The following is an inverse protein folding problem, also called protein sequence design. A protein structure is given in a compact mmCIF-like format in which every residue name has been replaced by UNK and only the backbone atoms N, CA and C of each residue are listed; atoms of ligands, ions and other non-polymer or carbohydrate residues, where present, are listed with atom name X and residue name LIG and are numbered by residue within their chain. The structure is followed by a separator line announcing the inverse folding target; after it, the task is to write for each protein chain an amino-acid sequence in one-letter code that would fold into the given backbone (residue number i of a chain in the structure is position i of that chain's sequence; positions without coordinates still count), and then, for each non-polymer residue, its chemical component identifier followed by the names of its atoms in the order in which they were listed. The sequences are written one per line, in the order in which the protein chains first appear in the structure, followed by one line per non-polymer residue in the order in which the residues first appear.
data_IF_889768151247
#
_entry.id   IF_889768151247
#
_cell.length_a   1.000
_cell.length_b   1.000
_cell.length_c   1.000
_cell.angle_alpha   90.00
_cell.angle_beta   90.00
_cell.angle_gamma   90.00
#
_symmetry.space_group_name_H-M   'P 1'
#
loop_
_entity.id
_entity.type
_entity.pdbx_description
1 polymer ?
#
# COMPACT_ATOMS: atom_id res chain seq x y z
N UNK A 1 -26.42 6.46 6.19
CA UNK A 1 -24.35 6.53 6.32
C UNK A 1 -24.25 7.02 7.87
N UNK A 2 -23.06 6.20 8.56
CA UNK A 2 -22.70 6.27 10.00
C UNK A 2 -21.15 6.79 9.91
N UNK A 3 -20.43 7.37 9.94
CA UNK A 3 -18.82 7.56 9.70
C UNK A 3 -18.17 6.40 10.91
N UNK A 4 -17.58 5.86 10.60
CA UNK A 4 -16.43 5.05 11.68
C UNK A 4 -15.52 5.92 11.67
N UNK A 5 -15.82 5.78 13.19
CA UNK A 5 -14.42 6.50 14.14
C UNK A 5 -13.16 5.83 13.67
N UNK A 6 -11.79 6.61 14.03
CA UNK A 6 -10.89 6.32 13.23
C UNK A 6 -10.11 6.14 14.58
N UNK A 7 -9.74 4.96 15.61
CA UNK A 7 -8.99 4.89 16.45
C UNK A 7 -7.50 6.13 16.30
N UNK A 8 -6.81 5.76 15.17
CA UNK A 8 -5.73 6.92 14.82
C UNK A 8 -5.68 7.22 13.44
N UNK A 9 -5.23 8.26 13.07
CA UNK A 9 -4.96 8.61 11.90
C UNK A 9 -3.64 9.77 11.87
N UNK A 10 -2.62 9.36 10.50
CA UNK A 10 -1.58 10.60 10.63
C UNK A 10 -1.85 10.94 9.29
N UNK A 11 -1.71 12.04 8.80
CA UNK A 11 -1.73 12.66 7.85
C UNK A 11 -0.32 13.98 7.56
N UNK A 12 0.58 13.20 6.79
CA UNK A 12 1.84 13.68 6.56
C UNK A 12 1.49 14.63 5.31
N UNK A 13 2.16 15.84 5.37
CA UNK A 13 2.11 17.02 4.79
C UNK A 13 3.38 17.54 4.16
N UNK A 14 3.27 17.86 2.87
CA UNK A 14 4.79 17.46 2.31
C UNK A 14 4.80 18.60 1.32
N UNK A 15 6.01 19.35 0.89
CA UNK A 15 6.33 20.24 -0.21
C UNK A 15 5.15 21.65 -0.05
N UNK A 16 4.92 22.04 1.70
CA UNK A 16 4.42 23.16 2.02
C UNK A 16 5.44 24.44 1.30
N UNK A 17 5.73 24.56 0.46
CA UNK A 17 7.32 25.51 -0.04
C UNK A 17 6.55 26.72 0.40
N UNK A 18 7.49 27.62 0.63
CA UNK A 18 7.34 29.19 0.16
C UNK A 18 8.38 29.57 -1.32
N UNK A 19 7.29 29.81 -2.19
CA UNK A 19 8.03 30.95 -3.10
C UNK A 19 9.12 32.09 -2.63
N UNK A 20 9.82 32.78 -4.06
CA UNK A 20 10.76 33.47 -3.99
C UNK A 20 10.29 34.97 -3.41
N UNK A 21 8.96 34.69 -2.62
CA UNK A 21 7.96 35.86 -1.81
C UNK A 21 7.64 35.68 -0.46
N UNK A 22 7.12 36.27 0.12
CA UNK A 22 6.33 36.08 1.09
C UNK A 22 4.77 35.26 1.37
N UNK A 23 4.99 35.11 0.19
CA UNK A 23 3.62 34.10 -0.09
C UNK A 23 3.61 32.50 -0.29
N UNK A 24 3.61 32.22 0.59
CA UNK A 24 3.93 30.27 1.25
C UNK A 24 2.31 30.10 0.82
N UNK A 25 3.03 28.43 0.61
CA UNK A 25 1.95 27.95 1.18
C UNK A 25 1.54 27.43 2.59
N UNK A 26 0.42 27.82 3.06
CA UNK A 26 0.27 27.42 4.63
C UNK A 26 -0.90 26.22 4.66
N UNK A 27 -0.64 25.66 5.22
CA UNK A 27 -1.88 24.49 6.09
C UNK A 27 -2.19 24.88 7.48
N UNK A 28 -3.55 24.92 7.85
CA UNK A 28 -4.24 25.28 8.67
C UNK A 28 -4.97 23.86 9.42
N UNK A 29 -4.78 23.39 10.56
CA UNK A 29 -5.65 22.09 11.47
C UNK A 29 -5.74 22.92 12.69
N UNK A 30 -7.69 22.47 12.83
CA UNK A 30 -7.70 22.77 14.48
C UNK A 30 -8.07 21.15 15.51
N UNK A 31 -8.10 20.16 14.16
CA UNK A 31 -8.61 18.44 15.00
C UNK A 31 -7.52 17.72 15.20
N UNK A 32 -6.59 18.15 14.94
CA UNK A 32 -5.09 17.48 15.51
C UNK A 32 -4.74 17.52 16.76
N UNK A 33 -4.52 16.22 17.09
CA UNK A 33 -4.06 16.32 18.78
C UNK A 33 -2.70 16.07 18.89
N UNK A 34 -2.33 16.17 18.16
CA UNK A 34 -0.29 16.63 18.08
C UNK A 34 0.21 16.85 16.41
N UNK A 35 1.00 16.72 16.59
CA UNK A 35 1.73 17.28 15.64
C UNK A 35 3.57 17.10 15.31
N UNK A 36 3.91 16.36 14.65
CA UNK A 36 5.78 16.60 13.94
C UNK A 36 5.64 17.39 12.95
N UNK A 37 6.84 18.48 13.50
CA UNK A 37 7.16 19.18 12.18
C UNK A 37 8.39 18.94 12.62
N UNK A 38 8.89 19.76 10.99
CA UNK A 38 10.36 19.18 10.38
C UNK A 38 11.02 21.03 11.21
N UNK A 39 12.24 21.07 11.15
CA UNK A 39 12.78 21.97 11.85
C UNK A 39 12.76 23.61 11.06
N UNK A 40 12.81 23.24 9.51
CA UNK A 40 12.22 24.55 8.61
C UNK A 40 10.81 24.97 8.33
N UNK A 41 9.91 24.11 9.63
CA UNK A 41 8.40 24.13 9.86
C UNK A 41 7.96 25.82 10.54
N UNK A 42 8.03 26.63 10.23
CA UNK A 42 7.29 27.73 11.37
C UNK A 42 5.74 27.40 11.57
N UNK A 43 5.80 27.27 12.87
CA UNK A 43 4.12 26.91 12.98
C UNK A 43 3.85 28.29 14.94
N UNK A 44 2.96 28.51 14.26
CA UNK A 44 1.55 29.52 15.02
C UNK A 44 0.62 29.10 15.58
N UNK A 45 -0.20 29.58 16.46
CA UNK A 45 -1.49 29.80 16.90
C UNK A 45 -1.93 30.86 16.84
N UNK A 46 -3.22 30.30 16.16
CA UNK A 46 -4.21 31.74 15.72
C UNK A 46 -5.40 31.17 15.95
N UNK A 47 -5.93 31.53 17.64
CA UNK A 47 -6.61 30.97 17.93
C UNK A 47 -6.75 29.71 18.36
N UNK A 48 -7.71 28.68 17.95
CA UNK A 48 -7.96 27.36 18.08
C UNK A 48 -7.28 26.67 17.36
N UNK A 49 -6.86 27.51 16.24
CA UNK A 49 -5.68 26.81 14.58
C UNK A 49 -4.45 26.75 15.07
N UNK A 50 -3.90 25.59 14.78
CA UNK A 50 -2.33 25.87 14.61
C UNK A 50 -2.29 25.72 13.01
N UNK A 51 -1.40 26.75 12.78
CA UNK A 51 -0.44 27.12 10.80
C UNK A 51 0.69 26.78 11.35
N UNK A 52 0.81 25.75 10.03
CA UNK A 52 1.98 25.66 9.29
C UNK A 52 2.57 26.18 8.36
N UNK A 53 3.65 26.76 8.37
CA UNK A 53 4.52 27.57 7.03
C UNK A 53 5.87 27.06 6.94
N UNK A 54 6.46 26.73 5.73
CA UNK A 54 7.44 26.45 5.31
C UNK A 54 8.62 27.69 6.27
N UNK A 55 9.80 27.76 5.88
CA UNK A 55 10.42 28.79 5.84
C UNK A 55 11.63 28.68 4.43
N UNK A 56 11.55 27.83 4.73
CA UNK A 56 12.52 27.64 3.15
C UNK A 56 11.76 27.56 1.72
N UNK A 57 12.69 27.94 0.62
CA UNK A 57 12.26 28.59 -1.01
C UNK A 57 12.31 26.82 -1.54
N UNK A 58 12.11 25.95 -1.14
CA UNK A 58 12.17 24.55 -1.93
C UNK A 58 11.94 24.68 -3.91
N UNK A 59 12.73 23.77 -4.83
CA UNK A 59 12.04 23.63 -5.81
C UNK A 59 11.36 22.62 -5.87
N UNK A 60 10.63 22.58 -7.43
CA UNK A 60 9.90 20.80 -7.39
C UNK A 60 10.65 19.86 -7.72
N UNK A 61 12.44 20.09 -7.78
CA UNK A 61 13.11 18.72 -7.76
C UNK A 61 13.28 18.12 -6.00
N UNK A 62 12.59 19.13 -5.05
CA UNK A 62 12.94 18.29 -3.68
C UNK A 62 11.29 17.83 -3.44
N UNK A 63 10.37 17.85 -4.53
CA UNK A 63 9.34 16.96 -4.29
C UNK A 63 9.36 15.35 -4.28
N UNK A 64 8.27 14.91 -3.07
CA UNK A 64 8.97 13.47 -2.43
C UNK A 64 7.80 12.64 -3.70
N UNK A 65 8.56 11.62 -3.85
CA UNK A 65 8.39 10.46 -4.62
C UNK A 65 7.89 8.93 -4.21
N UNK A 66 8.26 9.13 -2.53
CA UNK A 66 8.14 8.08 -1.80
C UNK A 66 7.42 8.91 -0.17
N UNK A 67 6.77 7.86 0.03
CA UNK A 67 6.40 7.90 1.14
C UNK A 67 7.34 8.00 2.66
N UNK A 68 8.46 7.52 2.51
CA UNK A 68 9.56 7.90 2.90
C UNK A 68 10.63 8.78 2.66
N UNK A 69 10.52 9.78 3.50
CA UNK A 69 10.94 11.29 3.23
C UNK A 69 12.62 11.33 3.46
N UNK A 70 13.27 11.74 2.82
CA UNK A 70 14.92 12.02 3.11
C UNK A 70 14.95 13.13 4.37
N UNK A 71 15.95 12.88 4.64
CA UNK A 71 16.16 14.20 6.00
C UNK A 71 15.90 15.66 5.53
N UNK A 72 16.69 16.40 4.07
CA UNK A 72 15.68 17.77 3.56
C UNK A 72 14.29 17.88 3.88
N UNK A 73 13.65 16.24 3.05
CA UNK A 73 12.45 16.52 2.79
C UNK A 73 10.92 16.20 4.09
N UNK A 74 11.92 15.88 5.21
CA UNK A 74 11.32 15.39 6.40
C UNK A 74 11.69 17.30 7.50
N UNK A 75 12.45 18.02 6.72
CA UNK A 75 12.61 19.26 7.40
C UNK A 75 11.93 20.19 7.19
N UNK A 76 11.27 19.84 6.05
CA UNK A 76 9.78 20.85 5.63
C UNK A 76 8.52 19.88 5.15
N UNK A 77 8.77 18.88 5.89
CA UNK A 77 7.29 18.15 5.90
C UNK A 77 6.32 18.58 7.32
N UNK A 78 4.99 18.37 7.85
CA UNK A 78 4.48 18.14 9.17
C UNK A 78 3.89 16.63 8.80
N UNK A 79 3.85 16.01 9.65
CA UNK A 79 2.93 15.22 10.26
C UNK A 79 1.40 15.74 11.52
N UNK A 80 0.63 15.37 11.13
CA UNK A 80 -0.93 15.72 11.97
C UNK A 80 -1.37 14.60 12.42
N UNK A 81 -1.39 13.79 13.68
CA UNK A 81 -1.89 13.26 14.48
C UNK A 81 -3.06 13.21 14.91
N UNK A 82 -4.42 12.55 14.53
CA UNK A 82 -5.79 12.34 14.85
C UNK A 82 -6.01 11.01 14.94
N UNK A 83 -6.84 11.20 16.47
CA UNK A 83 -6.97 10.05 17.44
C UNK A 83 -8.90 10.03 17.57
N UNK A 84 -9.43 9.22 17.85
CA UNK A 84 -10.63 8.60 17.93
C UNK A 84 -11.59 10.11 16.93
N UNK A 85 -11.20 10.10 15.78
CA UNK A 85 -11.94 11.55 15.09
C UNK A 85 -12.69 10.48 13.97
N UNK A 86 -14.19 11.01 13.53
CA UNK A 86 -14.99 10.78 12.66
C UNK A 86 -14.54 11.39 11.46
N UNK A 87 -13.92 12.86 11.56
CA UNK A 87 -14.10 13.65 10.28
C UNK A 87 -12.24 15.00 10.96
N UNK A 88 -11.80 15.14 10.08
CA UNK A 88 -10.86 16.27 10.45
C UNK A 88 -10.86 17.59 9.18
N UNK A 89 -10.55 18.70 9.48
CA UNK A 89 -10.28 19.55 8.59
C UNK A 89 -9.12 20.25 8.28
N UNK A 90 -8.59 20.13 7.00
CA UNK A 90 -7.30 20.21 7.08
C UNK A 90 -7.88 21.52 5.82
N UNK A 91 -7.06 23.12 6.51
CA UNK A 91 -7.23 24.42 5.32
C UNK A 91 -6.21 24.04 4.63
N UNK A 92 -5.88 24.21 3.52
CA UNK A 92 -4.57 24.72 2.82
C UNK A 92 -4.77 25.93 1.82
N UNK A 93 -4.11 26.74 1.92
CA UNK A 93 -4.26 28.01 1.09
C UNK A 93 -2.55 28.14 0.60
N UNK A 94 -2.66 28.38 -0.60
CA UNK A 94 -2.01 29.00 -1.51
C UNK A 94 -1.34 30.27 -1.88
N UNK A 95 -0.46 31.28 -1.61
CA UNK A 95 -0.46 32.51 -1.45
C UNK A 95 0.35 32.86 -2.83
N UNK A 96 0.88 31.88 -3.57
CA UNK A 96 1.60 32.35 -5.06
C UNK A 96 0.92 32.64 -5.99
N UNK A 97 1.45 33.74 -7.01
CA UNK A 97 0.59 34.04 -7.41
C UNK A 97 0.68 32.82 -9.10
N UNK A 98 0.94 31.95 -8.87
CA UNK A 98 1.26 30.51 -9.53
C UNK A 98 0.74 29.08 -9.18
N UNK A 99 0.27 28.15 -9.78
CA UNK A 99 -0.20 27.00 -9.17
C UNK A 99 1.10 26.70 -8.75
N UNK A 100 0.66 25.99 -7.32
CA UNK A 100 1.84 24.66 -6.46
C UNK A 100 0.99 23.71 -5.86
N UNK A 101 1.50 22.80 -5.49
CA UNK A 101 1.12 21.68 -5.48
C UNK A 101 1.05 20.99 -3.65
N UNK A 102 -0.04 20.64 -3.24
CA UNK A 102 0.30 20.23 -1.78
C UNK A 102 0.00 18.71 -1.92
N UNK A 103 1.37 18.19 -1.43
CA UNK A 103 1.83 16.92 -1.66
C UNK A 103 1.09 16.15 -0.05
N UNK A 104 0.43 15.28 0.05
CA UNK A 104 -0.03 14.64 0.90
C UNK A 104 -0.01 12.73 1.41
N UNK A 105 0.32 12.27 2.48
CA UNK A 105 0.00 11.21 2.57
C UNK A 105 -0.40 11.03 3.73
N UNK A 106 -1.04 9.91 4.04
CA UNK A 106 -1.07 9.00 5.09
C UNK A 106 -1.18 7.91 5.56
N UNK A 107 -1.52 7.34 7.08
CA UNK A 107 -1.30 6.31 7.44
C UNK A 107 -2.57 6.31 8.41
N UNK A 108 -3.27 4.97 8.28
CA UNK A 108 -5.03 4.84 9.37
C UNK A 108 -4.53 4.05 9.68
N UNK A 109 -5.46 3.59 11.03
CA UNK A 109 -5.95 1.92 11.64
C UNK A 109 -7.07 1.23 10.79
N UNK A 110 -7.68 1.89 9.85
CA UNK A 110 -8.32 0.58 8.81
C UNK A 110 -7.22 0.49 8.30
N UNK A 111 -7.11 -0.93 9.03
CA UNK A 111 -6.91 -2.09 7.56
C UNK A 111 -8.29 -2.57 6.81
N UNK A 112 -8.01 -2.23 5.44
CA UNK A 112 -9.13 -2.68 4.69
C UNK A 112 -9.10 -4.23 4.90
N UNK A 113 -10.62 -4.46 5.34
CA UNK A 113 -10.81 -6.25 5.13
C UNK A 113 -10.39 -6.59 4.12
N UNK A 114 -9.20 -7.78 4.19
CA UNK A 114 -9.24 -8.70 2.89
C UNK A 114 -10.76 -9.00 1.56
N UNK A 115 -10.56 -8.21 0.70
CA UNK A 115 -11.38 -8.67 0.11
C UNK A 115 -11.66 -10.43 -0.27
N UNK A 116 -12.88 -10.75 0.01
CA UNK A 116 -12.99 -12.25 0.17
C UNK A 116 -13.24 -12.12 -1.47
N UNK A 117 -12.56 -12.45 -2.39
CA UNK A 117 -12.47 -12.59 -3.90
C UNK A 117 -13.20 -14.11 -3.54
N UNK A 118 -14.25 -14.79 -4.07
CA UNK A 118 -14.59 -16.12 -3.83
C UNK A 118 -13.86 -16.84 -4.73
N UNK A 119 -13.45 -18.30 -4.50
CA UNK A 119 -13.38 -19.12 -5.47
C UNK A 119 -13.54 -19.07 -6.61
N UNK A 120 -13.05 -19.39 -8.08
CA UNK A 120 -14.03 -19.36 -9.25
C UNK A 120 -15.06 -20.61 -8.85
N UNK A 121 -16.10 -20.64 -9.22
CA UNK A 121 -17.65 -21.72 -9.44
C UNK A 121 -16.24 -22.93 -10.55
N UNK A 122 -16.20 -24.44 -10.02
CA UNK A 122 -15.33 -25.15 -10.68
C UNK A 122 -16.11 -25.03 -12.18
N UNK A 123 -15.54 -25.42 -13.00
CA UNK A 123 -16.27 -25.78 -14.30
C UNK A 123 -16.82 -27.03 -14.73
N UNK A 124 -18.27 -26.76 -15.07
CA UNK A 124 -19.19 -28.15 -14.99
C UNK A 124 -18.70 -29.17 -15.40
N UNK A 125 -18.53 -30.10 -14.68
CA UNK A 125 -17.56 -31.80 -15.33
C UNK A 125 -18.48 -31.98 -16.62
N UNK A 126 -17.62 -32.50 -17.76
CA UNK A 126 -18.51 -32.60 -18.96
C UNK A 126 -19.46 -33.77 -18.49
N UNK A 127 -20.41 -34.38 -19.35
CA UNK A 127 -21.39 -35.42 -19.01
C UNK A 127 -20.65 -36.38 -19.36
N UNK A 128 -20.45 -38.02 -19.05
CA UNK A 128 -19.89 -39.07 -19.13
C UNK A 128 -20.34 -39.31 -20.87
N UNK A 129 -18.78 -39.42 -21.38
CA UNK A 129 -18.92 -39.90 -22.80
C UNK A 129 -19.37 -41.42 -23.02
N UNK A 130 -20.47 -41.67 -23.43
CA UNK A 130 -21.20 -43.24 -23.64
C UNK A 130 -19.76 -43.87 -24.00
N UNK A 131 -20.11 -44.80 -23.47
CA UNK A 131 -18.83 -45.89 -23.44
C UNK A 131 -19.26 -46.59 -24.94
N UNK A 132 -18.69 -46.45 -26.50
CA UNK A 132 -18.65 -47.39 -27.79
C UNK A 132 -18.45 -47.96 -27.11
N UNK A 133 -19.52 -48.85 -27.32
CA UNK A 133 -19.58 -50.61 -27.45
C UNK A 133 -18.85 -50.97 -28.30
N UNK A 134 -17.59 -51.28 -28.57
CA UNK A 134 -16.07 -51.99 -29.28
C UNK A 134 -16.87 -53.29 -29.41
N UNK A 135 -17.35 -53.44 -30.64
CA UNK A 135 -17.00 -55.14 -30.92
C UNK A 135 -15.73 -56.28 -30.85
N UNK A 136 -16.31 -57.12 -30.07
CA UNK A 136 -15.75 -58.19 -29.43
C UNK A 136 -14.29 -58.30 -30.17
N UNK A 137 -13.17 -57.89 -29.68
CA UNK A 137 -11.73 -58.60 -30.21
C UNK A 137 -11.29 -59.85 -29.89
N UNK A 138 -11.35 -60.65 -30.68
CA UNK A 138 -10.69 -62.04 -30.67
C UNK A 138 -9.45 -62.02 -29.85
N UNK A 139 -9.62 -63.57 -29.10
CA UNK A 139 -8.55 -63.63 -28.07
C UNK A 139 -6.86 -63.76 -28.83
N UNK A 140 -6.11 -63.45 -28.86
CA UNK A 140 -4.96 -63.52 -29.37
C UNK A 140 -4.05 -64.60 -28.40
N UNK A 141 -3.86 -66.04 -28.83
CA UNK A 141 -2.99 -67.12 -28.39
C UNK A 141 -1.77 -66.46 -27.34
N UNK A 142 -1.50 -67.30 -26.18
CA UNK A 142 -0.61 -66.79 -25.06
C UNK A 142 0.98 -67.38 -25.84
N UNK A 143 1.78 -66.69 -25.99
CA UNK A 143 3.19 -66.89 -26.32
C UNK A 143 3.86 -67.45 -25.09
N UNK A 144 4.65 -67.75 -24.74
CA UNK A 144 5.34 -67.90 -23.53
C UNK A 144 6.59 -67.45 -22.97
N UNK A 145 6.55 -67.16 -21.77
CA UNK A 145 7.34 -66.07 -21.45
C UNK A 145 9.07 -66.42 -21.11
N UNK A 146 9.96 -65.88 -21.73
CA UNK A 146 11.78 -66.12 -21.74
C UNK A 146 11.87 -65.58 -19.53
N UNK A 147 11.83 -66.77 -18.91
CA UNK A 147 12.78 -66.47 -17.73
C UNK A 147 14.23 -65.88 -18.10
N UNK A 148 14.85 -64.98 -17.53
CA UNK A 148 15.80 -64.94 -16.87
C UNK A 148 15.93 -63.93 -15.58
N UNK A 149 17.06 -64.71 -14.92
CA UNK A 149 17.10 -64.46 -13.89
C UNK A 149 18.17 -63.47 -12.77
N UNK A 150 17.63 -63.09 -11.88
CA UNK A 150 18.57 -62.34 -10.63
C UNK A 150 19.89 -62.61 -10.46
N UNK A 151 20.24 -61.12 -10.40
CA UNK A 151 21.91 -61.06 -9.87
C UNK A 151 22.11 -59.95 -9.47
N UNK A 152 22.33 -60.03 -7.91
CA UNK A 152 22.47 -59.68 -7.01
C UNK A 152 23.11 -58.19 -6.59
N UNK A 153 23.24 -57.70 -5.24
CA UNK A 153 24.33 -56.97 -4.82
C UNK A 153 23.77 -55.36 -4.50
N UNK A 154 23.61 -55.32 -3.38
CA UNK A 154 24.41 -54.29 -2.10
C UNK A 154 24.74 -53.32 -2.34
N UNK A 155 24.37 -52.10 -1.83
CA UNK A 155 25.35 -51.06 -1.66
C UNK A 155 24.76 -49.90 -1.09
N UNK A 156 25.03 -49.32 0.42
CA UNK A 156 24.87 -48.19 0.62
C UNK A 156 25.94 -47.32 -0.05
N UNK A 157 25.65 -46.07 -0.20
CA UNK A 157 27.14 -44.69 0.62
C UNK A 157 25.92 -43.65 0.29
N UNK A 158 26.57 -42.91 1.75
CA UNK A 158 26.18 -40.80 1.96
C UNK A 158 27.07 -40.31 0.17
N UNK A 159 26.24 -39.79 0.07
CA UNK A 159 27.01 -38.45 -0.54
C UNK A 159 26.77 -36.82 -0.11
N UNK A 160 27.60 -36.02 0.36
CA UNK A 160 27.71 -34.86 0.65
C UNK A 160 26.68 -33.59 0.03
#
# INVERSE_FOLDING_TARGET
WTPFVLPWTTVTLMDIDCGRRSNCETVTSADHVKYDAGDQVRVSVEGNSTVFRDMLVSGAGNNPTSVVLTEEQQSIAVALYFENTAEFTLHMANGAKWPRTFLVAGISSVQWPSIYTPAPTPFPTPPPTEARTHPPTTTPVPTPSPTCPFSSVSGNCEVD
#
